data_IF_948804287871
#
_entry.id   IF_948804287871
#
_cell.length_a   1.000
_cell.length_b   1.000
_cell.length_c   1.000
_cell.angle_alpha   90.00
_cell.angle_beta   90.00
_cell.angle_gamma   90.00
#
_symmetry.space_group_name_H-M   'P 1'
#
loop_
_entity.id
_entity.type
_entity.pdbx_description
1 polymer ?
#
# COMPACT_ATOMS: atom_id res chain seq x y z
N UNK A 1 1.69 3.84 7.41
CA UNK A 1 1.44 3.76 6.07
C UNK A 1 3.19 3.29 5.82
N UNK A 2 3.15 2.52 4.86
CA UNK A 2 4.73 2.35 4.58
C UNK A 2 4.54 2.13 2.87
N UNK A 3 5.15 2.39 1.73
CA UNK A 3 5.15 2.15 0.38
C UNK A 3 6.91 1.88 0.09
N UNK A 4 7.01 0.55 -0.86
CA UNK A 4 8.02 -0.10 -1.11
C UNK A 4 7.94 -0.47 -2.82
N UNK A 5 9.18 -0.77 -3.60
CA UNK A 5 8.61 -1.09 -4.75
C UNK A 5 9.00 -2.63 -4.63
N UNK A 6 8.77 -3.31 -5.96
CA UNK A 6 8.78 -4.41 -6.26
C UNK A 6 10.06 -5.30 -5.30
N UNK A 7 11.51 -5.10 -4.99
CA UNK A 7 12.49 -5.30 -4.70
C UNK A 7 12.56 -5.29 -3.14
N UNK A 8 11.37 -4.96 -2.66
CA UNK A 8 11.41 -4.41 -1.07
C UNK A 8 12.01 -3.37 -0.77
N UNK A 9 12.65 -2.15 -1.55
CA UNK A 9 12.97 -1.09 -1.00
C UNK A 9 12.09 -0.04 -0.83
N UNK A 10 11.87 0.40 0.68
CA UNK A 10 11.43 0.94 1.01
C UNK A 10 11.58 2.61 0.45
N UNK A 11 10.49 3.18 0.22
CA UNK A 11 10.49 4.20 -0.89
C UNK A 11 10.20 5.57 0.04
N UNK A 12 9.01 5.26 0.86
CA UNK A 12 8.42 6.44 1.98
C UNK A 12 7.76 5.21 3.28
N UNK A 13 8.37 6.14 4.39
CA UNK A 13 7.36 5.64 5.40
C UNK A 13 6.54 7.09 6.09
N UNK A 14 5.25 6.50 6.35
CA UNK A 14 4.81 7.81 7.21
C UNK A 14 4.36 7.10 8.49
N UNK A 15 4.96 7.20 9.93
CA UNK A 15 4.35 6.79 11.03
C UNK A 15 4.07 7.80 12.15
N UNK A 16 3.60 9.26 11.18
CA UNK A 16 3.38 10.21 12.50
C UNK A 16 1.70 10.14 12.91
N UNK A 17 1.21 9.17 13.16
CA UNK A 17 -0.53 8.99 13.51
C UNK A 17 -0.31 7.55 14.23
N UNK A 18 -0.74 7.47 15.15
CA UNK A 18 -0.85 6.36 15.74
C UNK A 18 -1.89 5.27 14.99
N UNK A 19 -1.18 3.75 15.29
CA UNK A 19 -1.69 2.96 14.12
C UNK A 19 -3.12 2.40 14.26
N UNK A 20 -4.63 3.44 15.07
CA UNK A 20 -5.63 3.33 14.66
C UNK A 20 -6.02 4.41 13.85
N UNK A 21 -5.30 5.09 13.14
CA UNK A 21 -5.47 6.52 11.82
C UNK A 21 -5.73 4.75 10.79
N UNK A 22 -6.51 5.25 9.94
CA UNK A 22 -6.60 4.40 8.46
C UNK A 22 -5.13 4.76 7.42
N UNK A 23 -4.93 4.51 7.17
CA UNK A 23 -3.55 4.37 6.20
C UNK A 23 -4.36 4.84 4.94
N UNK A 24 -5.35 5.16 4.47
CA UNK A 24 -6.13 6.40 3.63
C UNK A 24 -6.42 7.58 3.84
N UNK A 25 -6.84 7.62 5.62
CA UNK A 25 -6.62 9.15 6.18
C UNK A 25 -4.87 9.38 5.97
N UNK A 26 -3.98 8.76 5.87
CA UNK A 26 -2.32 9.09 6.23
C UNK A 26 -1.90 9.34 4.54
N UNK A 27 -2.53 8.79 3.86
CA UNK A 27 -2.31 8.67 2.58
C UNK A 27 -2.51 10.27 2.12
N UNK A 28 -3.87 10.60 2.13
CA UNK A 28 -4.69 11.52 1.69
C UNK A 28 -3.70 12.93 2.50
N UNK A 29 -3.21 12.85 3.48
CA UNK A 29 -1.98 13.82 4.24
C UNK A 29 -0.28 14.28 3.86
N UNK A 30 -0.26 12.73 3.54
CA UNK A 30 1.37 12.58 3.30
C UNK A 30 2.02 12.91 1.79
N UNK A 31 3.43 13.72 2.05
CA UNK A 31 3.76 14.34 1.04
C UNK A 31 3.73 12.89 -0.23
N UNK A 32 4.18 12.11 0.11
CA UNK A 32 4.44 11.18 -1.30
C UNK A 32 3.27 11.17 -2.04
N UNK A 33 2.13 11.44 -1.70
CA UNK A 33 0.88 11.80 -2.34
C UNK A 33 0.96 13.14 -3.46
N UNK A 34 1.26 13.91 -3.07
CA UNK A 34 1.45 15.28 -3.67
C UNK A 34 2.87 14.71 -4.71
N UNK A 35 3.96 14.18 -3.83
CA UNK A 35 4.83 13.69 -5.00
C UNK A 35 4.49 12.98 -6.34
N UNK A 36 3.57 11.98 -5.80
CA UNK A 36 2.76 11.49 -7.27
C UNK A 36 2.16 11.98 -7.79
N UNK A 37 1.37 13.01 -7.27
CA UNK A 37 -0.04 13.67 -8.15
C UNK A 37 0.96 14.76 -9.02
N UNK A 38 1.72 15.68 -8.53
CA UNK A 38 3.34 16.53 -9.20
C UNK A 38 3.80 15.45 -10.35
N UNK A 39 4.27 14.38 -10.28
CA UNK A 39 4.80 13.58 -11.22
C UNK A 39 4.10 12.77 -12.66
N UNK A 40 2.56 12.62 -12.05
CA UNK A 40 1.77 12.34 -13.06
C UNK A 40 1.19 13.53 -13.63
N UNK A 41 1.19 15.08 -13.30
CA UNK A 41 0.91 16.56 -13.52
C UNK A 41 1.96 16.63 -14.68
N UNK A 42 3.14 15.69 -14.42
CA UNK A 42 4.35 16.61 -15.40
C UNK A 42 4.44 15.01 -16.80
N UNK A 43 3.85 14.26 -16.68
CA UNK A 43 3.38 13.31 -17.87
C UNK A 43 3.77 11.83 -17.31
N UNK A 44 4.22 11.32 -16.01
CA UNK A 44 5.22 10.16 -15.16
C UNK A 44 3.45 9.01 -15.70
N UNK A 45 3.49 8.14 -16.49
CA UNK A 45 2.51 7.12 -16.20
C UNK A 45 2.96 5.88 -16.31
N UNK A 46 4.28 5.63 -15.50
CA UNK A 46 4.66 4.24 -15.54
C UNK A 46 4.72 4.46 -13.97
N UNK A 47 4.66 5.15 -13.03
CA UNK A 47 4.74 5.16 -11.72
C UNK A 47 3.25 5.02 -10.90
N UNK A 48 3.26 3.76 -10.91
CA UNK A 48 1.55 3.18 -10.37
C UNK A 48 2.47 2.41 -8.39
N UNK A 49 1.50 2.29 -7.73
CA UNK A 49 0.78 2.06 -6.63
C UNK A 49 -0.11 0.99 -6.37
N UNK A 50 -0.05 0.11 -5.74
CA UNK A 50 -1.15 -0.83 -5.06
C UNK A 50 -1.63 -0.90 -3.72
N UNK A 51 -2.67 0.20 -4.42
CA UNK A 51 -3.59 0.46 -2.51
C UNK A 51 -4.43 -1.06 -2.68
N UNK A 52 -4.99 -0.87 -1.11
CA UNK A 52 -6.04 -1.88 -0.66
C UNK A 52 -7.60 -1.15 -0.89
N UNK A 53 -8.16 -1.28 -0.43
CA UNK A 53 -9.79 -1.05 -1.35
C UNK A 53 -9.80 -0.74 -0.01
N UNK A 54 -9.21 0.15 1.32
CA UNK A 54 -9.74 1.22 1.93
C UNK A 54 -9.05 2.60 1.66
N UNK A 55 -8.47 2.70 0.06
CA UNK A 55 -7.74 3.97 -0.07
C UNK A 55 -8.59 4.31 -0.86
N UNK A 56 -8.81 5.35 -1.74
CA UNK A 56 -9.57 6.00 -2.75
C UNK A 56 -8.68 5.71 -4.53
N UNK A 57 -9.25 5.38 -5.22
CA UNK A 57 -8.52 4.97 -6.78
C UNK A 57 -8.23 6.39 -7.00
N UNK A 58 -6.97 6.15 -7.62
CA UNK A 58 -6.21 8.27 -8.20
C UNK A 58 -5.36 7.25 -9.46
N UNK A 59 -5.03 8.28 -10.03
CA UNK A 59 -3.99 7.81 -11.88
C UNK A 59 -2.61 7.49 -11.17
N UNK A 60 -2.05 7.56 -9.94
CA UNK A 60 -0.88 6.51 -9.83
C UNK A 60 -1.03 5.80 -8.72
N UNK A 61 -2.76 5.41 -7.92
CA UNK A 61 -2.91 4.58 -6.95
C UNK A 61 -3.96 3.71 -7.45
N UNK A 62 -3.74 2.49 -7.48
CA UNK A 62 -4.88 1.21 -8.22
C UNK A 62 -5.34 0.42 -6.93
N UNK A 63 -6.66 0.42 -6.33
CA UNK A 63 -7.39 -0.34 -5.76
C UNK A 63 -7.59 -1.50 -6.78
N UNK A 64 -8.29 -2.49 -5.66
CA UNK A 64 -8.84 -4.07 -6.12
C UNK A 64 -10.52 -3.59 -6.70
N UNK A 65 -10.77 -4.11 -7.41
CA UNK A 65 -12.48 -4.17 -7.75
C UNK A 65 -13.35 -4.91 -6.52
N UNK A 66 -14.39 -4.08 -6.17
CA UNK A 66 -15.51 -4.72 -4.84
C UNK A 66 -16.22 -5.57 -6.03
N UNK A 67 -16.95 -6.52 -4.95
CA UNK A 67 -18.23 -7.20 -5.56
C UNK A 67 -17.77 -8.30 -6.68
N UNK A 68 -16.41 -8.52 -6.50
CA UNK A 68 -16.28 -9.24 -8.17
C UNK A 68 -16.81 -10.76 -8.10
N UNK A 69 -17.61 -11.02 -8.85
CA UNK A 69 -17.53 -12.68 -9.11
C UNK A 69 -16.43 -13.60 -9.41
N UNK A 70 -16.22 -14.59 -9.06
CA UNK A 70 -14.95 -15.78 -9.11
C UNK A 70 -14.96 -16.55 -11.04
N UNK A 71 -13.78 -15.85 -11.15
CA UNK A 71 -13.65 -16.56 -13.13
C UNK A 71 -13.59 -15.00 -13.96
N UNK A 72 -13.48 -14.38 -13.62
CA UNK A 72 -14.22 -13.21 -14.34
C UNK A 72 -12.33 -12.23 -14.41
N UNK A 73 -12.19 -11.42 -15.10
CA UNK A 73 -11.13 -10.88 -15.72
C UNK A 73 -10.96 -9.59 -14.15
N UNK A 74 -12.19 -8.88 -13.69
CA UNK A 74 -11.29 -8.56 -12.58
C UNK A 74 -11.37 -9.56 -10.93
N UNK A 75 -11.61 -10.25 -10.98
CA UNK A 75 -10.75 -12.11 -10.08
C UNK A 75 -9.82 -12.13 -10.34
N UNK A 76 -9.38 -12.33 -11.52
CA UNK A 76 -7.85 -12.56 -12.23
C UNK A 76 -6.89 -11.40 -11.89
N UNK A 77 -7.53 -9.77 -12.27
CA UNK A 77 -6.97 -8.95 -11.70
C UNK A 77 -6.78 -8.63 -10.37
N UNK A 78 -7.67 -8.89 -9.48
CA UNK A 78 -7.80 -8.81 -7.92
C UNK A 78 -6.44 -9.81 -7.46
N UNK A 79 -6.31 -11.10 -7.59
CA UNK A 79 -5.69 -12.07 -7.54
C UNK A 79 -4.24 -11.26 -7.99
N UNK A 80 -3.57 -10.91 -9.49
CA UNK A 80 -2.61 -10.65 -9.62
C UNK A 80 -2.17 -8.93 -8.77
N UNK A 81 -3.07 -8.54 -8.26
CA UNK A 81 -2.98 -7.30 -7.43
C UNK A 81 -2.50 -7.40 -6.23
N UNK A 82 -3.44 -8.66 -5.55
CA UNK A 82 -3.02 -9.39 -4.16
C UNK A 82 -1.60 -9.21 -4.01
N UNK A 83 -1.15 -10.41 -5.11
CA UNK A 83 -0.03 -10.90 -5.19
C UNK A 83 0.89 -10.40 -5.48
N UNK A 84 0.96 -8.78 -5.86
CA UNK A 84 1.95 -7.34 -5.91
C UNK A 84 2.14 -6.82 -4.49
N UNK A 85 0.52 -6.73 -3.82
CA UNK A 85 0.66 -6.49 -2.42
C UNK A 85 1.38 -7.10 -1.04
N UNK A 86 1.66 -8.12 -1.44
CA UNK A 86 2.34 -9.15 -0.76
C UNK A 86 3.79 -8.94 -0.78
N UNK A 87 3.91 -8.15 -1.56
CA UNK A 87 5.74 -7.70 -1.29
C UNK A 87 5.39 -6.52 -0.28
N UNK A 88 4.68 -5.76 0.33
CA UNK A 88 4.51 -4.43 0.84
C UNK A 88 4.36 -5.34 2.77
N UNK A 89 3.55 -6.48 2.64
CA UNK A 89 3.45 -7.12 3.64
C UNK A 89 4.68 -7.71 4.05
N UNK A 90 5.36 -8.53 3.02
CA UNK A 90 6.50 -9.23 3.40
C UNK A 90 7.87 -8.39 3.66
N UNK A 91 7.78 -6.67 3.31
CA UNK A 91 8.57 -5.79 3.51
C UNK A 91 8.18 -5.46 4.93
N UNK A 92 7.14 -5.59 5.25
CA UNK A 92 6.85 -5.14 6.98
C UNK A 92 7.10 -6.03 7.87
N UNK A 93 7.16 -7.32 7.25
CA UNK A 93 7.71 -8.60 8.23
C UNK A 93 8.87 -8.85 8.51
N UNK A 94 9.65 -8.28 7.47
CA UNK A 94 11.32 -8.55 7.60
C UNK A 94 11.26 -7.26 8.85
N UNK A 95 10.70 -6.30 8.00
CA UNK A 95 11.30 -4.75 9.61
C UNK A 95 11.03 -5.18 10.78
N UNK A 96 9.94 -5.78 11.26
CA UNK A 96 9.19 -6.68 12.59
C UNK A 96 10.52 -7.54 12.98
N UNK A 97 10.87 -8.41 12.32
CA UNK A 97 11.70 -9.47 12.60
C UNK A 97 13.35 -8.87 12.70
N UNK A 98 13.52 -7.36 12.03
CA UNK A 98 14.72 -6.68 12.38
C UNK A 98 14.94 -6.19 13.57
N UNK A 99 13.63 -5.25 13.54
CA UNK A 99 13.48 -4.16 15.09
C UNK A 99 12.00 -5.14 15.70
N UNK A 100 12.66 -6.00 16.92
CA UNK A 100 11.49 -6.37 17.44
C UNK A 100 10.71 -5.43 18.07
N UNK A 101 11.50 -4.01 18.42
CA UNK A 101 10.10 -3.10 19.50
C UNK A 101 9.15 -2.53 17.91
N UNK A 102 9.16 -3.15 16.80
CA UNK A 102 7.87 -3.26 16.13
C UNK A 102 6.92 -4.60 16.69
N UNK A 103 7.13 -5.60 17.12
CA UNK A 103 5.90 -6.67 17.23
C UNK A 103 5.45 -5.97 18.61
N UNK A 104 4.45 -5.07 18.34
CA UNK A 104 3.30 -5.32 19.72
C UNK A 104 2.82 -6.48 19.66
N UNK A 105 3.12 -6.71 20.96
CA UNK A 105 2.11 -7.84 21.88
C UNK A 105 1.08 -8.00 21.09
N UNK A 106 0.87 -9.45 20.82
CA UNK A 106 -0.78 -9.42 20.50
C UNK A 106 -0.74 -10.63 21.80
N UNK A 107 -1.24 -9.96 22.43
CA UNK A 107 -2.35 -10.32 23.65
C UNK A 107 -3.83 -11.06 23.13
N UNK A 108 -3.36 -12.21 22.71
CA UNK A 108 -3.59 -13.41 23.58
C UNK A 108 -4.54 -13.83 24.18
N UNK A 109 -5.33 -14.97 23.72
CA UNK A 109 -6.43 -15.11 24.69
C UNK A 109 -8.06 -14.99 24.21
#
# INVERSE_FOLDING_TARGET
>A
MIICDYRMKVLAVDASRPGSCHDSFIWNMCNARNYFLNSYNQGDTNSLLLGDSGYGLEPFLITPYKDVAAGTVQHKFNNSHASGRNIVERTIGVLKSRFRSLHGTQKGG
#
